data_IF_901829268254
#
_entry.id   IF_901829268254
#
_cell.length_a   1.000
_cell.length_b   1.000
_cell.length_c   1.000
_cell.angle_alpha   90.00
_cell.angle_beta   90.00
_cell.angle_gamma   90.00
#
_symmetry.space_group_name_H-M   'P 1'
#
loop_
_entity.id
_entity.type
_entity.pdbx_description
1 polymer ?
#
# COMPACT_ATOMS: atom_id res chain seq x y z
N UNK A 1 -15.60 18.46 6.07
CA UNK A 1 -14.37 17.76 5.38
C UNK A 1 -14.62 16.22 5.30
N UNK A 2 -15.02 16.12 4.16
CA UNK A 2 -15.67 14.55 3.45
C UNK A 2 -14.84 13.79 3.23
N UNK A 3 -13.67 13.20 3.76
CA UNK A 3 -12.97 11.82 3.45
C UNK A 3 -14.07 10.59 3.61
N UNK A 4 -14.54 9.73 2.92
CA UNK A 4 -14.91 8.75 2.95
C UNK A 4 -14.57 7.87 3.80
N UNK A 5 -15.18 7.11 4.79
CA UNK A 5 -14.36 5.84 5.56
C UNK A 5 -13.65 5.10 4.72
N UNK A 6 -14.07 5.07 3.50
CA UNK A 6 -12.80 3.71 2.33
C UNK A 6 -11.95 4.55 2.36
N UNK A 7 -12.10 6.26 1.46
CA UNK A 7 -10.54 6.49 1.60
C UNK A 7 -9.78 6.97 2.74
N UNK A 8 -10.12 6.54 3.79
CA UNK A 8 -9.57 7.02 5.14
C UNK A 8 -8.75 5.80 5.27
N UNK A 9 -9.41 4.50 5.14
CA UNK A 9 -9.08 2.89 5.36
C UNK A 9 -8.23 2.64 4.23
N UNK A 10 -8.06 3.28 3.16
CA UNK A 10 -7.33 2.76 1.68
C UNK A 10 -5.66 3.59 2.00
N UNK A 11 -5.83 4.87 2.98
CA UNK A 11 -4.37 5.68 3.40
C UNK A 11 -3.89 4.94 4.20
N UNK A 12 -4.29 4.37 5.28
CA UNK A 12 -4.44 3.54 6.39
C UNK A 12 -3.70 2.63 5.99
N UNK A 13 -4.11 1.54 5.23
CA UNK A 13 -3.30 0.14 4.62
C UNK A 13 -2.05 0.78 4.07
N UNK A 14 -2.13 1.75 3.14
CA UNK A 14 -0.88 1.91 2.37
C UNK A 14 0.11 2.44 3.10
N UNK A 15 -0.01 3.41 4.23
CA UNK A 15 1.22 3.64 5.09
C UNK A 15 1.78 2.47 6.05
N UNK A 16 0.43 1.77 6.16
CA UNK A 16 0.99 0.03 6.98
C UNK A 16 2.36 -0.27 5.91
N UNK A 17 1.87 -0.33 4.64
CA UNK A 17 2.68 -1.13 3.95
C UNK A 17 3.89 -0.86 3.36
N UNK A 18 3.68 0.68 3.69
CA UNK A 18 5.52 1.36 3.71
C UNK A 18 5.98 1.18 4.61
N UNK A 19 5.23 0.96 5.71
CA UNK A 19 6.13 0.58 6.95
C UNK A 19 6.86 -1.16 6.80
N UNK A 20 5.91 -1.97 6.70
CA UNK A 20 6.56 -2.89 6.07
C UNK A 20 7.90 -3.01 5.09
N UNK A 21 7.35 -2.73 4.33
CA UNK A 21 7.82 -2.88 2.96
C UNK A 21 9.96 -2.29 3.66
N UNK A 22 9.87 -1.54 4.54
CA UNK A 22 10.91 -1.33 5.02
C UNK A 22 11.77 -2.40 6.33
N UNK A 23 10.41 -3.00 6.90
CA UNK A 23 11.19 -4.16 8.19
C UNK A 23 11.21 -5.65 7.39
N UNK A 24 10.72 -5.55 6.36
CA UNK A 24 10.23 -7.04 5.73
C UNK A 24 10.73 -6.85 4.28
N UNK A 25 12.06 -6.03 3.98
CA UNK A 25 12.78 -6.42 2.28
C UNK A 25 12.59 -7.33 1.71
N UNK A 26 12.54 -9.04 2.55
CA UNK A 26 12.19 -10.17 2.02
C UNK A 26 10.95 -10.28 1.65
N UNK A 27 9.80 -9.46 1.41
CA UNK A 27 8.34 -9.82 1.05
C UNK A 27 8.48 -9.49 -0.65
N UNK A 28 7.54 -9.48 -0.95
CA UNK A 28 6.88 -9.61 -2.66
C UNK A 28 6.31 -8.34 -2.43
N UNK A 29 5.77 -7.87 -3.56
CA UNK A 29 4.79 -6.42 -3.45
C UNK A 29 3.95 -7.12 -3.87
N UNK A 30 3.16 -8.51 -4.11
CA UNK A 30 2.21 -9.12 -3.66
C UNK A 30 1.81 -9.66 -2.81
N UNK A 31 2.63 -10.09 -1.52
CA UNK A 31 2.14 -10.73 -0.03
C UNK A 31 2.31 -9.28 0.64
N UNK A 32 2.97 -8.40 0.44
CA UNK A 32 2.06 -7.19 1.12
C UNK A 32 1.16 -6.38 0.67
N UNK A 33 0.01 -6.73 -0.61
CA UNK A 33 -0.36 -6.14 -1.04
C UNK A 33 -1.75 -7.05 -0.77
N UNK A 34 -1.71 -8.58 0.05
CA UNK A 34 -2.61 -9.32 0.32
C UNK A 34 -2.51 -9.01 2.05
N UNK A 35 -1.21 -8.84 2.91
CA UNK A 35 -1.39 -8.37 4.29
C UNK A 35 -2.24 -6.89 4.41
N UNK A 36 -2.03 -6.29 3.61
CA UNK A 36 -2.57 -4.65 3.93
C UNK A 36 -4.13 -4.82 3.08
N UNK A 37 -4.82 -6.18 2.76
CA UNK A 37 -6.09 -6.37 2.37
C UNK A 37 -6.16 -5.95 0.99
N UNK A 38 -5.26 -5.96 0.07
CA UNK A 38 -5.55 -5.66 -1.14
C UNK A 38 -5.41 -7.49 -1.89
N UNK A 39 -6.46 -7.60 -2.61
CA UNK A 39 -6.80 -8.96 -3.05
C UNK A 39 -5.54 -8.92 -4.69
N UNK A 40 -5.61 -7.71 -5.17
CA UNK A 40 -4.97 -7.01 -6.31
C UNK A 40 -3.79 -6.26 -6.80
N UNK A 41 -2.48 -6.98 -6.68
CA UNK A 41 -1.29 -5.99 -6.74
C UNK A 41 -1.31 -4.72 -8.19
N UNK A 42 -1.84 -4.82 -8.57
CA UNK A 42 -1.99 -3.60 -9.63
C UNK A 42 -3.44 -2.50 -8.63
N UNK A 43 -4.18 -2.98 -8.31
CA UNK A 43 -4.80 -2.02 -7.83
C UNK A 43 -4.25 -1.47 -6.34
N UNK A 44 -3.45 -2.61 -5.68
CA UNK A 44 -2.15 -1.93 -4.68
C UNK A 44 -1.45 -0.83 -4.59
N UNK A 45 -0.42 -1.08 -5.82
CA UNK A 45 0.54 -0.47 -6.73
C UNK A 45 -0.15 1.06 -7.14
N UNK A 46 -1.26 1.28 -7.35
CA UNK A 46 -1.50 2.49 -8.51
C UNK A 46 -2.37 3.22 -6.72
N UNK A 47 -2.77 2.48 -5.70
CA UNK A 47 -3.11 2.51 -4.22
C UNK A 47 -1.99 3.53 -3.59
N UNK A 48 -0.92 3.03 -3.74
CA UNK A 48 0.55 3.14 -3.18
C UNK A 48 1.09 4.22 -3.59
N UNK A 49 0.84 4.20 -5.53
CA UNK A 49 2.15 5.49 -5.71
C UNK A 49 1.08 7.14 -5.88
N UNK A 50 -0.64 6.85 -5.56
CA UNK A 50 -1.35 7.84 -5.20
C UNK A 50 -1.15 8.52 -4.20
N UNK A 51 -0.71 7.60 -2.97
CA UNK A 51 -0.54 8.13 -1.58
C UNK A 51 1.10 8.51 -1.61
N UNK A 52 2.31 7.76 -1.92
CA UNK A 52 3.10 7.80 -1.58
C UNK A 52 4.09 8.49 -2.83
N UNK A 53 3.35 8.92 -3.87
CA UNK A 53 3.64 9.75 -5.08
C UNK A 53 5.01 8.14 -5.34
N UNK A 54 5.63 7.54 -4.99
CA UNK A 54 6.26 6.22 -5.84
C UNK A 54 5.51 5.01 -5.58
N UNK A 55 6.16 4.36 -6.45
CA UNK A 55 5.42 2.92 -6.54
C UNK A 55 6.11 2.10 -5.37
N UNK A 56 5.42 0.92 -4.79
CA UNK A 56 6.02 0.03 -3.91
C UNK A 56 7.54 -0.31 -4.63
N UNK A 57 7.27 -0.99 -5.88
CA UNK A 57 9.11 -1.14 -5.95
C UNK A 57 10.22 0.29 -6.27
N UNK A 58 10.03 1.41 -6.39
CA UNK A 58 10.50 2.72 -6.37
C UNK A 58 11.05 3.06 -4.89
N UNK A 59 9.89 2.58 -3.81
CA UNK A 59 9.62 2.72 -2.54
C UNK A 59 10.91 1.94 -1.60
N UNK A 60 10.70 0.44 -2.47
CA UNK A 60 11.69 -0.43 -1.66
C UNK A 60 13.01 -0.59 -1.43
#
# INVERSE_FOLDING_TARGET
SGQSIGAFMRTNRIKEAAILLHKKPYLSIGELAEMTGYENQSKFSKAFKSIMGKTPSEFK
#
